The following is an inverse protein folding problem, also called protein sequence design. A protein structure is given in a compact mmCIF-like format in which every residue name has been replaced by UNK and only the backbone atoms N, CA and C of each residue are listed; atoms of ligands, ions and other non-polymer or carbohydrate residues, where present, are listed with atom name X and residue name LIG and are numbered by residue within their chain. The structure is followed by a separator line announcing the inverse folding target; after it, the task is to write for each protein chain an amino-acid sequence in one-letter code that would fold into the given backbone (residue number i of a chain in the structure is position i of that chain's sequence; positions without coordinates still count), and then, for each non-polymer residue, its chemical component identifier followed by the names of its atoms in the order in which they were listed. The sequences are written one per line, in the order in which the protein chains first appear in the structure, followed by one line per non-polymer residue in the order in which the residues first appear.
data_IF_034886325597
#
_entry.id   IF_034886325597
#
_cell.length_a   1.000
_cell.length_b   1.000
_cell.length_c   1.000
_cell.angle_alpha   90.00
_cell.angle_beta   90.00
_cell.angle_gamma   90.00
#
_symmetry.space_group_name_H-M   'P 1'
#
loop_
_entity.id
_entity.type
_entity.pdbx_description
1 polymer ?
#
# COMPACT_ATOMS: atom_id res chain seq x y z
N UNK A 1 9.81 -24.37 15.59
CA UNK A 1 9.02 -22.97 15.65
C UNK A 1 8.12 -22.74 14.38
N UNK A 2 6.78 -22.72 14.95
CA UNK A 2 5.75 -22.88 13.52
C UNK A 2 5.36 -21.57 13.19
N UNK A 3 6.26 -20.76 13.01
CA UNK A 3 5.16 -19.17 12.71
C UNK A 3 4.32 -19.45 11.88
N UNK A 4 2.98 -19.04 12.46
CA UNK A 4 1.63 -19.40 11.78
C UNK A 4 1.64 -18.40 10.95
N UNK A 5 1.71 -18.75 9.31
CA UNK A 5 1.50 -18.10 8.16
C UNK A 5 0.12 -17.77 8.82
N UNK A 6 -0.26 -16.69 8.59
CA UNK A 6 -1.64 -15.89 8.52
C UNK A 6 -2.55 -16.75 7.50
N UNK A 7 -3.81 -17.14 7.85
CA UNK A 7 -4.41 -17.96 7.30
C UNK A 7 -5.00 -17.54 5.95
N UNK A 8 -5.23 -15.88 5.93
CA UNK A 8 -6.13 -15.01 5.00
C UNK A 8 -5.31 -13.66 5.05
N UNK A 9 -5.16 -13.47 3.75
CA UNK A 9 -4.79 -11.87 3.03
C UNK A 9 -5.94 -11.53 2.45
N UNK A 10 -6.12 -10.11 2.59
CA UNK A 10 -7.19 -9.29 1.58
C UNK A 10 -6.08 -8.10 1.25
N UNK A 11 -5.97 -7.97 -0.01
CA UNK A 11 -5.07 -6.84 -0.51
C UNK A 11 -5.60 -5.54 -1.02
N UNK A 12 -5.77 -4.65 -1.05
CA UNK A 12 -6.96 -3.71 -1.69
C UNK A 12 -6.10 -2.76 -2.44
N UNK A 13 -6.14 -2.19 -3.24
CA UNK A 13 -5.08 -1.05 -4.59
C UNK A 13 -6.29 -0.41 -5.53
N UNK A 14 -5.57 0.84 -5.70
CA UNK A 14 -5.88 1.37 -6.85
C UNK A 14 -5.15 1.38 -8.06
N UNK A 15 -4.20 0.34 -8.05
CA UNK A 15 -3.26 -0.53 -9.30
C UNK A 15 -3.70 -1.15 -10.01
N UNK A 16 -4.68 -0.98 -11.03
CA UNK A 16 -5.16 -2.09 -11.71
C UNK A 16 -4.34 -2.88 -12.06
N UNK A 17 -2.88 -2.21 -13.03
CA UNK A 17 -2.22 -3.49 -13.07
C UNK A 17 -1.14 -4.01 -11.88
N UNK A 18 -0.96 -3.46 -10.63
CA UNK A 18 -0.30 -4.02 -9.66
C UNK A 18 -1.58 -5.17 -8.90
N UNK A 19 -2.79 -4.76 -9.13
CA UNK A 19 -3.77 -6.15 -8.20
C UNK A 19 -3.89 -7.11 -9.68
N UNK A 20 -4.06 -7.13 -10.32
CA UNK A 20 -3.82 -8.04 -11.71
C UNK A 20 -2.60 -8.84 -11.50
N UNK A 21 -1.86 -8.49 -11.46
CA UNK A 21 -0.31 -9.17 -11.60
C UNK A 21 -0.44 -9.73 -10.19
N UNK A 22 -0.68 -9.28 -8.97
CA UNK A 22 -0.71 -10.78 -8.31
C UNK A 22 -1.73 -11.47 -8.09
N UNK A 23 -3.27 -11.23 -8.43
CA UNK A 23 -3.56 -12.13 -8.62
C UNK A 23 -3.85 -13.40 -9.63
N UNK A 24 -3.12 -12.39 -10.71
CA UNK A 24 -2.78 -13.96 -12.00
C UNK A 24 -1.27 -14.97 -11.50
N UNK A 25 -1.06 -14.38 -10.61
CA UNK A 25 0.45 -15.21 -9.83
C UNK A 25 1.36 -14.46 -11.06
N UNK A 26 1.25 -13.82 -11.72
CA UNK A 26 2.93 -13.31 -11.85
C UNK A 26 3.14 -12.33 -11.62
N UNK A 27 4.23 -12.69 -11.16
CA UNK A 27 5.26 -11.89 -10.03
C UNK A 27 6.32 -10.85 -10.66
N UNK A 28 5.95 -10.15 -11.86
CA UNK A 28 5.96 -8.65 -12.03
C UNK A 28 7.11 -7.99 -10.55
N UNK A 29 6.87 -7.80 -9.69
CA UNK A 29 7.32 -7.24 -8.72
C UNK A 29 7.70 -7.96 -7.42
N UNK A 30 8.30 -7.26 -6.81
CA UNK A 30 8.75 -7.93 -5.26
C UNK A 30 7.79 -8.35 -4.48
N UNK A 31 6.77 -7.13 -4.34
CA UNK A 31 5.89 -7.07 -4.23
C UNK A 31 4.90 -8.15 -3.42
N UNK A 32 4.79 -9.23 -5.11
CA UNK A 32 3.89 -10.30 -5.18
C UNK A 32 5.07 -11.61 -4.48
N UNK A 33 5.92 -11.78 -4.04
CA UNK A 33 7.11 -12.05 -3.17
C UNK A 33 6.16 -12.31 -1.88
N UNK A 34 5.72 -11.05 -1.23
CA UNK A 34 5.67 -10.94 -0.01
C UNK A 34 4.51 -11.36 0.32
N UNK A 35 3.76 -11.75 -1.11
CA UNK A 35 2.02 -12.51 -0.51
C UNK A 35 2.57 -13.81 -0.41
N UNK A 36 3.40 -15.05 -0.57
CA UNK A 36 2.99 -16.56 -0.17
C UNK A 36 3.64 -16.72 1.03
N UNK A 37 3.96 -15.75 1.78
CA UNK A 37 3.27 -16.34 3.35
C UNK A 37 2.07 -16.11 3.57
N UNK A 38 1.38 -16.22 2.75
CA UNK A 38 -0.37 -16.32 3.51
C UNK A 38 -0.60 -17.45 2.28
N UNK A 39 -1.75 -18.24 3.60
CA UNK A 39 -2.46 -19.49 2.57
C UNK A 39 -3.42 -18.91 1.81
N UNK A 40 -4.19 -18.01 1.91
CA UNK A 40 -5.29 -17.57 1.10
C UNK A 40 -4.90 -15.67 0.56
N UNK A 41 -5.31 -15.01 -0.50
CA UNK A 41 -4.67 -14.03 -0.61
C UNK A 41 -6.70 -13.98 -1.58
N UNK A 42 -6.78 -12.66 -1.70
CA UNK A 42 -8.23 -12.06 -1.87
C UNK A 42 -7.09 -10.51 -2.68
N UNK A 43 -7.86 -10.42 -3.83
CA UNK A 43 -6.72 -8.99 -4.28
C UNK A 43 -7.99 -8.18 -4.89
N UNK A 44 -8.22 -7.05 -4.65
CA UNK A 44 -9.35 -6.02 -4.73
C UNK A 44 -8.47 -5.13 -5.68
N UNK A 45 -9.50 -4.69 -6.34
CA UNK A 45 -9.41 -2.91 -7.17
C UNK A 45 -10.29 -2.06 -6.27
N UNK A 46 -9.76 -1.27 -5.84
CA UNK A 46 -10.61 -0.19 -4.95
C UNK A 46 -10.13 1.23 -6.02
N UNK A 47 -11.12 2.40 -6.03
CA UNK A 47 -11.29 3.64 -6.36
C UNK A 47 -9.99 4.06 -5.43
N UNK A 48 -9.08 4.83 -5.90
CA UNK A 48 -8.51 6.02 -5.43
C UNK A 48 -8.76 6.83 -3.95
N UNK A 49 -9.95 7.01 -4.20
CA UNK A 49 -11.16 7.70 -3.45
C UNK A 49 -11.68 6.88 -2.12
N UNK A 50 -10.92 5.59 -2.06
CA UNK A 50 -11.24 4.85 -1.00
C UNK A 50 -9.91 4.22 -0.45
N UNK A 51 -8.63 4.87 -1.27
CA UNK A 51 -6.84 4.37 -0.76
C UNK A 51 -7.01 5.32 -0.44
N UNK A 52 -7.40 6.56 0.17
CA UNK A 52 -6.79 7.56 0.98
C UNK A 52 -5.07 7.81 1.52
N UNK A 53 -5.67 6.67 2.45
CA UNK A 53 -3.95 6.42 2.94
C UNK A 53 -2.88 6.12 2.65
N UNK A 54 -2.81 5.40 1.79
CA UNK A 54 -1.47 4.88 0.68
C UNK A 54 -1.11 5.64 -0.28
N UNK A 55 -2.14 6.86 -1.16
CA UNK A 55 -2.19 7.81 -1.93
C UNK A 55 -1.28 9.13 -1.06
N UNK A 56 -1.60 9.38 -0.05
CA UNK A 56 -0.88 9.95 0.73
C UNK A 56 0.01 10.25 1.35
N UNK A 57 0.58 8.82 1.90
CA UNK A 57 1.92 8.34 1.81
C UNK A 57 2.66 8.49 1.31
N UNK A 58 2.17 7.87 -0.18
CA UNK A 58 2.98 7.75 -1.29
C UNK A 58 3.30 9.27 -1.91
N UNK A 59 2.20 10.03 -2.06
CA UNK A 59 2.70 11.41 -2.14
C UNK A 59 3.98 12.44 -1.53
N UNK A 60 3.48 11.82 0.03
CA UNK A 60 4.65 12.23 0.63
C UNK A 60 5.64 12.07 0.48
N UNK A 61 5.70 10.90 0.75
CA UNK A 61 7.25 9.86 0.62
C UNK A 61 7.97 11.06 -0.79
N UNK A 62 7.55 10.89 -1.61
CA UNK A 62 7.80 11.77 -2.86
C UNK A 62 8.29 13.04 -2.63
N UNK A 63 7.22 14.02 -1.37
CA UNK A 63 7.67 15.06 -1.76
C UNK A 63 8.48 15.55 -0.72
N UNK A 64 9.20 14.51 0.25
CA UNK A 64 10.22 14.46 1.07
C UNK A 64 11.24 14.07 0.40
N UNK A 65 11.29 13.39 -0.60
CA UNK A 65 12.83 12.55 -1.65
C UNK A 65 12.65 11.22 -0.54
N UNK A 66 12.06 10.85 -0.22
CA UNK A 66 12.05 9.43 0.82
C UNK A 66 12.90 8.75 0.04
N UNK A 67 14.08 7.99 0.22
CA UNK A 67 14.26 6.67 0.13
C UNK A 67 15.20 5.37 1.04
N UNK A 68 14.39 4.30 0.59
CA UNK A 68 15.21 3.44 1.79
C UNK A 68 13.66 2.78 2.73
N UNK A 69 14.47 2.50 3.92
CA UNK A 69 13.21 1.89 5.17
C UNK A 69 12.77 2.83 6.16
N UNK A 70 12.30 3.47 6.37
CA UNK A 70 12.22 4.52 7.76
C UNK A 70 11.06 4.09 8.63
N UNK A 71 11.02 3.87 10.18
CA UNK A 71 9.82 3.96 11.31
C UNK A 71 8.82 4.76 10.98
N UNK A 72 7.88 3.75 11.24
CA UNK A 72 6.49 4.79 10.66
C UNK A 72 6.38 5.75 11.46
N UNK A 73 6.76 5.98 12.94
CA UNK A 73 6.66 7.16 13.78
C UNK A 73 7.27 8.21 13.11
N UNK A 74 8.16 8.23 11.67
CA UNK A 74 8.43 9.26 11.21
C UNK A 74 7.45 10.23 10.42
N UNK A 75 6.07 9.11 9.78
CA UNK A 75 5.39 9.88 8.90
C UNK A 75 4.27 10.59 9.31
N UNK A 76 4.07 12.02 9.32
CA UNK A 76 3.32 12.95 9.93
C UNK A 76 1.75 12.39 10.27
N UNK A 77 0.98 12.46 11.35
CA UNK A 77 -0.22 11.61 11.23
C UNK A 77 -1.35 11.82 10.50
N UNK A 78 -1.15 13.58 9.86
CA UNK A 78 -2.08 13.95 8.59
C UNK A 78 -1.76 12.96 7.77
N UNK A 79 -0.85 12.51 7.18
CA UNK A 79 -0.73 11.50 6.05
C UNK A 79 -1.73 10.54 5.89
N UNK A 80 -2.04 10.20 7.15
CA UNK A 80 -2.65 8.89 7.33
C UNK A 80 -4.87 9.29 7.28
N UNK A 81 -4.74 10.50 7.33
CA UNK A 81 -6.37 11.15 7.15
C UNK A 81 -6.87 11.22 5.93
N UNK A 82 -8.31 11.59 5.76
CA UNK A 82 -8.90 11.34 4.84
C UNK A 82 -8.74 12.67 3.82
N UNK A 83 -8.08 13.69 4.64
CA UNK A 83 -7.75 15.38 4.43
C UNK A 83 -7.14 15.11 3.64
N UNK A 84 -6.66 15.21 2.13
CA UNK A 84 -5.51 15.56 1.65
C UNK A 84 -4.63 16.61 2.20
N UNK A 85 -3.31 17.00 2.36
CA UNK A 85 -2.50 17.92 3.16
C UNK A 85 -2.02 19.05 1.71
N UNK A 86 -2.29 17.91 0.25
CA UNK A 86 -1.33 18.43 -0.53
C UNK A 86 -2.65 19.33 -1.85
N UNK A 87 -3.32 19.30 -1.25
CA UNK A 87 -4.42 20.22 -2.29
C UNK A 87 -3.25 21.56 -2.52
N UNK A 88 -4.06 22.40 -3.60
CA UNK A 88 -3.57 23.60 -3.82
C UNK A 88 -3.64 24.90 -2.96
N UNK A 89 -4.48 24.57 -1.48
CA UNK A 89 -5.04 25.79 -0.44
C UNK A 89 -4.89 25.29 0.71
N UNK A 90 -3.61 24.68 0.87
CA UNK A 90 -2.93 24.81 2.31
C UNK A 90 -1.85 25.96 2.55
N UNK A 91 -1.78 27.12 2.81
CA UNK A 91 -0.73 27.94 3.02
C UNK A 91 0.67 26.97 3.88
#
# INVERSE_FOLDING_TARGET
SLEAKSQFCILEGDSRAVISSISTGVKYWEIANSTDQFESLDCNFISRGFNYAAYNLAQWALVCNMEGVYPCEVIPNSVFCNSTPWGPNDP
#
